data_IF_747307451355
#
_entry.id   IF_747307451355
#
_cell.length_a   1.000
_cell.length_b   1.000
_cell.length_c   1.000
_cell.angle_alpha   90.00
_cell.angle_beta   90.00
_cell.angle_gamma   90.00
#
_symmetry.space_group_name_H-M   'P 1'
#
loop_
_entity.id
_entity.type
_entity.pdbx_description
1 polymer ?
#
# COMPACT_ATOMS: atom_id res chain seq x y z
N UNK A 1 42.21 11.82 -5.20
CA UNK A 1 40.71 11.65 -5.48
C UNK A 1 39.91 11.03 -4.74
N UNK A 2 40.15 10.62 -3.62
CA UNK A 2 39.49 9.30 -3.02
C UNK A 2 38.68 9.44 -1.75
N UNK A 3 38.33 10.38 -1.36
CA UNK A 3 37.70 10.71 -0.05
C UNK A 3 35.74 10.73 -0.40
N UNK A 4 35.57 11.42 -1.33
CA UNK A 4 34.21 11.76 -1.72
C UNK A 4 33.12 10.54 -1.99
N UNK A 5 33.59 9.66 -2.22
CA UNK A 5 33.04 8.51 -2.61
C UNK A 5 32.18 7.64 -1.04
N UNK A 6 33.41 7.76 -0.38
CA UNK A 6 32.88 7.16 1.28
C UNK A 6 31.60 7.23 1.93
N UNK A 7 31.06 9.29 1.91
CA UNK A 7 30.72 9.73 2.71
C UNK A 7 29.24 9.26 2.37
N UNK A 8 28.93 9.01 0.53
CA UNK A 8 27.65 8.51 -0.06
C UNK A 8 27.12 7.23 0.43
N UNK A 9 28.50 6.45 0.86
CA UNK A 9 27.81 5.10 1.19
C UNK A 9 27.34 4.75 2.47
N UNK A 10 28.09 5.25 3.39
CA UNK A 10 27.94 5.21 4.74
C UNK A 10 26.59 6.09 5.27
N UNK A 11 25.92 6.94 4.60
CA UNK A 11 24.61 7.22 5.19
C UNK A 11 23.53 6.86 4.28
N UNK A 12 23.97 6.27 3.36
CA UNK A 12 22.37 5.36 2.77
C UNK A 12 21.96 4.19 3.71
N UNK A 13 23.43 3.42 4.12
CA UNK A 13 22.84 2.84 5.05
C UNK A 13 21.92 2.65 6.30
N UNK A 14 22.68 4.24 7.38
CA UNK A 14 21.03 4.30 8.16
C UNK A 14 19.89 4.92 8.20
N UNK A 15 19.67 5.26 6.94
CA UNK A 15 18.16 5.51 7.00
C UNK A 15 17.89 3.98 6.24
N UNK A 16 18.18 3.11 5.56
CA UNK A 16 17.82 2.46 5.37
C UNK A 16 17.59 1.47 6.44
N UNK A 17 17.90 1.08 7.18
CA UNK A 17 18.36 0.37 8.58
C UNK A 17 17.30 0.75 9.45
N UNK A 18 16.77 2.12 9.25
CA UNK A 18 15.82 2.63 10.55
C UNK A 18 14.61 2.09 9.92
N UNK A 19 14.22 2.32 8.57
CA UNK A 19 13.28 2.08 7.64
C UNK A 19 12.64 0.97 7.76
N UNK A 20 13.75 -0.60 7.92
CA UNK A 20 13.65 -1.72 7.47
C UNK A 20 12.98 -2.37 9.11
N UNK A 21 13.73 -1.43 10.35
CA UNK A 21 13.19 -1.74 11.45
C UNK A 21 11.76 -1.59 11.78
N UNK A 22 11.34 0.18 10.96
CA UNK A 22 9.81 0.35 11.55
C UNK A 22 9.30 -0.67 10.92
N UNK A 23 9.54 -1.09 9.57
CA UNK A 23 8.88 -1.77 8.63
C UNK A 23 8.57 -3.38 9.22
N UNK A 24 9.58 -4.04 10.03
CA UNK A 24 9.57 -5.42 11.12
C UNK A 24 8.55 -4.42 12.32
N UNK A 25 8.34 -3.40 12.79
CA UNK A 25 7.68 -3.21 13.99
C UNK A 25 6.34 -3.68 13.29
N UNK A 26 5.71 -2.97 12.59
CA UNK A 26 4.59 -1.75 11.89
C UNK A 26 4.06 -3.75 11.01
N UNK A 27 5.11 -4.76 10.83
CA UNK A 27 4.48 -5.66 10.25
C UNK A 27 3.72 -7.30 11.30
N UNK A 28 4.76 -6.87 12.40
CA UNK A 28 4.17 -7.58 13.90
C UNK A 28 3.03 -6.90 14.30
N UNK A 29 2.30 -5.74 14.38
CA UNK A 29 0.97 -4.93 14.66
C UNK A 29 0.14 -5.68 14.08
N UNK A 30 0.44 -6.08 12.75
CA UNK A 30 -0.74 -6.52 11.54
C UNK A 30 -1.22 -8.01 12.28
N UNK A 31 -0.06 -8.78 12.83
CA UNK A 31 -0.40 -10.23 12.79
C UNK A 31 -1.43 -10.44 14.15
N UNK A 32 -1.78 -9.47 14.57
CA UNK A 32 -2.75 -9.69 15.69
C UNK A 32 -3.63 -9.88 15.13
N UNK A 33 -4.62 -11.06 16.05
CA UNK A 33 -5.59 -11.88 15.66
C UNK A 33 -7.00 -10.38 16.04
N UNK A 34 -7.42 -9.61 14.95
CA UNK A 34 -8.96 -9.26 15.63
C UNK A 34 -9.99 -9.78 15.11
N UNK A 35 -10.41 -10.95 15.82
CA UNK A 35 -11.13 -12.04 15.62
C UNK A 35 -12.50 -11.05 15.75
N UNK A 36 -13.92 -11.57 15.41
CA UNK A 36 -15.06 -11.18 15.88
C UNK A 36 -15.60 -9.86 15.65
N UNK A 37 -15.19 -9.11 14.33
CA UNK A 37 -15.70 -7.89 13.77
C UNK A 37 -17.03 -8.41 13.64
N UNK A 38 -18.52 -8.02 13.80
CA UNK A 38 -19.87 -8.37 13.58
C UNK A 38 -20.29 -7.57 12.04
N UNK A 39 -20.51 -8.57 11.14
CA UNK A 39 -20.77 -8.22 9.82
C UNK A 39 -22.54 -7.77 9.20
N UNK A 40 -22.51 -7.50 8.84
CA UNK A 40 -24.46 -7.00 8.36
C UNK A 40 -24.05 -7.85 7.03
N UNK A 41 -24.83 -9.76 7.43
CA UNK A 41 -25.26 -10.47 6.23
C UNK A 41 -25.67 -9.87 5.23
N UNK A 42 -26.69 -9.03 5.44
CA UNK A 42 -27.78 -8.71 4.74
C UNK A 42 -27.04 -7.43 3.22
N UNK A 43 -25.89 -7.31 3.63
CA UNK A 43 -24.75 -6.25 2.93
C UNK A 43 -23.86 -6.93 2.10
N UNK A 44 -23.07 -7.93 3.11
CA UNK A 44 -22.06 -8.52 2.76
C UNK A 44 -22.63 -10.53 3.03
N UNK A 45 -21.00 -11.07 2.51
CA UNK A 45 -20.89 -12.46 2.68
C UNK A 45 -20.00 -12.75 2.00
N UNK A 46 -19.42 -13.86 2.97
CA UNK A 46 -18.14 -14.38 2.69
C UNK A 46 -17.98 -15.52 2.02
N UNK A 47 -16.95 -15.54 1.28
CA UNK A 47 -16.98 -17.50 0.03
C UNK A 47 -16.94 -18.07 1.14
N UNK A 48 -17.76 -19.03 0.72
CA UNK A 48 -17.77 -20.47 1.46
C UNK A 48 -16.19 -21.46 1.95
N UNK A 49 -15.53 -21.02 0.96
CA UNK A 49 -14.83 -21.98 0.27
C UNK A 49 -13.05 -21.51 1.64
N UNK A 50 -12.40 -22.58 1.90
CA UNK A 50 -11.31 -22.45 2.80
C UNK A 50 -10.10 -21.55 2.35
N UNK A 51 -9.76 -21.77 1.01
CA UNK A 51 -8.62 -21.75 0.45
C UNK A 51 -9.19 -20.48 -0.74
N UNK A 52 -7.83 -19.74 -1.24
CA UNK A 52 -8.18 -18.87 -2.06
C UNK A 52 -6.92 -18.68 -2.70
N UNK A 53 -6.81 -18.80 -4.18
CA UNK A 53 -5.58 -18.82 -4.52
C UNK A 53 -6.04 -17.58 -6.11
N UNK A 54 -4.99 -16.62 -6.09
CA UNK A 54 -4.71 -15.46 -6.67
C UNK A 54 -4.15 -15.19 -7.76
N UNK A 55 -3.90 -14.78 -9.04
CA UNK A 55 -2.59 -14.02 -9.65
C UNK A 55 -2.88 -12.98 -9.92
N UNK A 56 -2.25 -12.00 -10.22
CA UNK A 56 -2.13 -10.32 -10.63
C UNK A 56 -1.19 -10.22 -11.78
N UNK A 57 -1.24 -9.24 -12.29
CA UNK A 57 -0.71 -8.65 -13.38
C UNK A 57 -1.36 -6.93 -13.09
N UNK A 58 -0.26 -6.06 -12.46
CA UNK A 58 0.13 -4.92 -12.08
C UNK A 58 1.24 -4.23 -12.60
N UNK A 59 1.14 -3.05 -12.75
CA UNK A 59 1.68 -1.51 -12.87
C UNK A 59 1.99 -0.55 -11.79
N UNK A 60 2.88 -0.32 -11.50
CA UNK A 60 2.93 1.40 -10.93
C UNK A 60 3.36 2.68 -11.43
N UNK A 61 3.28 3.34 -11.72
CA UNK A 61 3.45 4.90 -12.26
C UNK A 61 3.97 5.51 -11.03
N UNK A 62 4.96 6.61 -11.16
CA UNK A 62 5.66 7.60 -10.47
C UNK A 62 5.60 8.87 -11.32
N UNK A 63 5.45 9.62 -11.04
CA UNK A 63 5.44 10.82 -11.39
C UNK A 63 5.98 11.70 -10.64
N UNK A 64 7.30 12.18 -10.13
CA UNK A 64 7.59 13.84 -9.85
C UNK A 64 7.69 14.82 -10.92
N UNK A 65 6.69 15.78 -9.99
CA UNK A 65 6.81 17.11 -11.16
C UNK A 65 7.06 18.38 -10.45
N UNK A 66 8.11 18.92 -10.63
CA UNK A 66 8.25 20.29 -9.92
C UNK A 66 8.60 21.53 -11.25
N UNK A 67 7.51 22.76 -11.05
CA UNK A 67 7.59 23.68 -11.99
C UNK A 67 6.64 23.10 -13.09
N UNK A 68 7.33 23.26 -14.51
CA UNK A 68 6.47 22.79 -15.55
C UNK A 68 7.16 21.38 -16.30
N UNK A 69 8.18 20.66 -15.52
CA UNK A 69 8.65 19.45 -15.93
C UNK A 69 8.15 18.16 -14.97
N UNK A 70 7.83 17.38 -16.14
CA UNK A 70 8.04 16.03 -15.57
C UNK A 70 8.90 14.57 -15.58
N UNK A 71 9.24 14.10 -14.48
CA UNK A 71 9.98 12.78 -14.40
C UNK A 71 9.81 11.52 -13.77
N UNK A 72 9.59 10.36 -14.75
CA UNK A 72 8.94 9.53 -14.47
C UNK A 72 9.93 8.06 -15.43
N UNK A 73 10.36 7.42 -14.41
CA UNK A 73 11.24 6.10 -14.91
C UNK A 73 10.20 4.77 -15.80
N UNK A 74 11.07 4.38 -16.31
CA UNK A 74 10.47 3.31 -17.24
C UNK A 74 9.97 1.78 -16.15
N UNK A 75 8.62 2.19 -16.56
CA UNK A 75 8.06 1.42 -15.02
C UNK A 75 7.57 -0.30 -15.72
N UNK A 76 8.10 -1.83 -15.50
CA UNK A 76 7.45 -2.61 -15.86
C UNK A 76 6.24 -3.46 -15.44
N UNK A 77 6.02 -4.39 -15.85
CA UNK A 77 4.81 -4.93 -16.14
C UNK A 77 5.27 -6.27 -14.88
N UNK A 78 4.24 -6.33 -13.98
CA UNK A 78 4.70 -7.24 -12.69
C UNK A 78 3.90 -8.11 -12.43
N UNK A 79 3.76 -9.42 -13.06
CA UNK A 79 3.45 -10.44 -12.49
C UNK A 79 3.55 -10.55 -10.89
N UNK A 80 2.35 -11.70 -10.35
CA UNK A 80 2.24 -11.99 -9.05
C UNK A 80 1.50 -12.86 -8.93
N UNK A 81 1.27 -14.35 -7.80
CA UNK A 81 0.69 -14.60 -7.44
C UNK A 81 0.81 -14.80 -5.76
N UNK A 82 -0.54 -15.52 -5.62
CA UNK A 82 -0.77 -15.23 -4.04
C UNK A 82 -1.57 -16.19 -3.74
N UNK A 83 -1.94 -16.61 -2.24
CA UNK A 83 -2.56 -17.67 -1.58
C UNK A 83 -3.06 -17.23 -0.38
N UNK A 84 -4.30 -17.04 -0.01
CA UNK A 84 -4.96 -17.16 1.39
C UNK A 84 -5.81 -18.27 1.82
N UNK A 85 -5.72 -18.25 3.02
CA UNK A 85 -6.37 -18.59 3.72
C UNK A 85 -7.61 -18.41 4.83
N UNK A 86 -8.73 -18.91 4.72
CA UNK A 86 -9.76 -18.78 5.21
C UNK A 86 -9.21 -17.81 6.63
N UNK A 87 -9.73 -16.43 7.44
CA UNK A 87 -8.90 -15.65 8.19
C UNK A 87 -7.83 -15.57 8.36
N UNK A 88 -6.67 -15.66 7.69
CA UNK A 88 -5.61 -15.45 7.83
C UNK A 88 -5.08 -14.10 6.52
N UNK A 89 -4.36 -13.44 6.87
CA UNK A 89 -3.71 -12.33 5.79
C UNK A 89 -2.72 -12.29 5.59
N UNK A 90 -2.26 -13.47 4.68
CA UNK A 90 -1.07 -13.61 4.24
C UNK A 90 -1.12 -13.57 2.92
N UNK A 91 -1.21 -12.10 2.17
CA UNK A 91 -0.90 -11.97 0.78
C UNK A 91 0.27 -11.32 0.63
N UNK A 92 1.03 -12.60 0.46
CA UNK A 92 2.57 -12.16 -0.09
C UNK A 92 2.57 -12.24 -2.03
N UNK A 93 2.51 -11.01 -2.54
CA UNK A 93 2.32 -10.21 -2.91
C UNK A 93 4.62 -10.05 -3.84
N UNK A 94 4.57 -10.85 -4.68
CA UNK A 94 6.08 -10.68 -5.21
C UNK A 94 5.80 -11.08 -6.50
N UNK A 95 6.43 -9.68 -7.25
CA UNK A 95 6.52 -9.62 -8.61
C UNK A 95 7.93 -9.16 -8.75
N UNK A 96 8.73 -9.75 -10.52
CA UNK A 96 9.96 -9.48 -10.99
C UNK A 96 9.09 -8.89 -12.40
N UNK A 97 10.01 -7.62 -12.52
CA UNK A 97 9.43 -6.72 -14.00
C UNK A 97 10.09 -7.44 -14.55
N UNK A 98 8.93 -7.75 -15.96
CA UNK A 98 9.69 -8.86 -16.63
C UNK A 98 9.76 -7.87 -17.77
N UNK A 99 9.07 -6.90 -18.65
CA UNK A 99 8.99 -6.10 -19.56
C UNK A 99 8.83 -4.80 -19.29
N UNK A 100 9.73 -3.76 -19.87
CA UNK A 100 9.66 -2.60 -19.57
C UNK A 100 8.17 -1.92 -20.75
N UNK A 101 7.98 -0.94 -19.93
CA UNK A 101 6.22 -0.85 -20.84
C UNK A 101 6.82 0.01 -21.82
N UNK A 102 7.44 0.79 -22.11
CA UNK A 102 8.37 1.52 -23.02
C UNK A 102 9.70 1.25 -23.43
N UNK A 103 10.07 1.11 -25.04
CA UNK A 103 11.33 1.38 -25.63
C UNK A 103 12.59 1.43 -24.82
N UNK A 104 13.17 0.70 -24.35
CA UNK A 104 14.35 1.14 -23.54
C UNK A 104 15.32 2.04 -24.47
N UNK A 105 15.63 1.51 -25.55
CA UNK A 105 16.19 2.95 -26.32
C UNK A 105 16.28 3.96 -26.43
N UNK A 106 14.96 4.52 -25.98
CA UNK A 106 14.68 5.65 -26.29
C UNK A 106 14.48 6.45 -25.04
N UNK A 107 13.95 5.70 -23.81
CA UNK A 107 13.46 5.94 -22.89
C UNK A 107 14.55 5.71 -21.73
N UNK A 108 15.37 4.82 -21.76
CA UNK A 108 16.44 4.38 -20.94
C UNK A 108 15.59 3.01 -20.54
N UNK A 109 16.91 2.70 -19.49
CA UNK A 109 16.32 2.01 -18.43
C UNK A 109 15.98 2.17 -17.19
N UNK A 110 15.37 1.93 -16.23
CA UNK A 110 14.88 2.14 -14.92
C UNK A 110 15.19 0.68 -14.11
N UNK A 111 15.59 0.83 -12.82
CA UNK A 111 15.84 -0.22 -11.81
C UNK A 111 14.73 -0.06 -10.61
N UNK A 112 13.56 -0.58 -10.55
CA UNK A 112 12.88 -0.31 -9.80
C UNK A 112 12.75 -1.94 -8.45
N UNK A 113 11.97 -1.26 -7.61
CA UNK A 113 11.59 -2.17 -6.58
C UNK A 113 10.81 -2.07 -5.82
N UNK A 114 9.31 -2.36 -5.74
CA UNK A 114 7.63 -1.83 -5.41
C UNK A 114 7.89 -3.47 -4.35
N UNK A 115 7.28 -2.81 -2.76
CA UNK A 115 6.85 -4.17 -2.41
C UNK A 115 5.43 -2.91 -1.70
N UNK A 116 4.51 -3.77 -1.97
CA UNK A 116 3.15 -3.12 -1.51
C UNK A 116 2.48 -4.10 -0.46
N UNK A 117 1.54 -3.97 1.15
CA UNK A 117 0.82 -4.58 1.51
C UNK A 117 -0.11 -4.03 1.93
N UNK A 118 -1.41 -4.37 1.38
CA UNK A 118 -2.41 -3.80 1.73
C UNK A 118 -3.29 -5.05 2.86
N UNK A 119 -3.85 -4.53 3.46
CA UNK A 119 -4.35 -5.33 4.55
C UNK A 119 -5.70 -4.54 4.83
N UNK A 120 -6.67 -5.37 4.61
CA UNK A 120 -8.38 -4.84 4.43
C UNK A 120 -9.21 -5.59 5.86
N UNK A 121 -9.41 -5.03 6.68
CA UNK A 121 -10.82 -5.31 7.69
C UNK A 121 -11.51 -4.83 7.72
N UNK A 122 -12.78 -5.28 8.22
CA UNK A 122 -14.33 -4.45 8.50
C UNK A 122 -13.89 -3.05 8.41
N UNK A 123 -13.25 -2.47 9.93
CA UNK A 123 -13.69 -1.04 9.88
C UNK A 123 -12.30 -0.42 9.74
N UNK A 124 -11.14 -1.29 9.38
CA UNK A 124 -9.92 -0.48 9.55
C UNK A 124 -9.21 -1.32 7.74
N UNK A 125 -8.14 -0.09 7.06
CA UNK A 125 -7.45 -0.17 5.85
C UNK A 125 -5.96 0.04 6.43
N UNK A 126 -5.04 -0.78 6.29
CA UNK A 126 -3.52 -0.63 6.37
C UNK A 126 -2.73 -0.94 5.52
N UNK A 127 -1.92 -0.34 5.30
CA UNK A 127 -0.94 0.16 3.82
C UNK A 127 -0.11 -0.21 4.39
N UNK A 128 1.03 -0.73 3.94
CA UNK A 128 2.71 -0.53 3.80
C UNK A 128 3.06 -0.33 2.63
N UNK A 129 3.93 0.15 2.20
CA UNK A 129 4.82 0.70 0.75
C UNK A 129 6.39 0.70 1.23
N UNK A 130 6.93 -0.13 0.60
CA UNK A 130 8.33 0.55 0.19
C UNK A 130 8.58 0.59 -1.36
N UNK A 131 9.21 1.61 -2.12
CA UNK A 131 9.54 1.92 -3.25
C UNK A 131 10.57 2.25 -3.36
N UNK A 132 11.62 1.72 -4.25
CA UNK A 132 12.74 2.08 -4.72
C UNK A 132 12.89 2.68 -5.80
N UNK A 133 13.56 3.23 -6.72
CA UNK A 133 13.16 4.07 -7.73
C UNK A 133 14.78 4.75 -8.15
N UNK A 134 15.18 4.13 -9.50
CA UNK A 134 16.67 4.39 -10.39
C UNK A 134 16.91 4.50 -11.78
N UNK A 135 16.86 6.09 -12.20
CA UNK A 135 16.68 5.92 -13.51
C UNK A 135 15.47 6.62 -14.17
N UNK A 136 15.56 8.13 -15.13
CA UNK A 136 14.07 8.56 -14.95
C UNK A 136 14.73 9.40 -16.23
N UNK A 137 13.29 9.76 -16.65
CA UNK A 137 13.22 10.51 -17.89
C UNK A 137 12.12 11.80 -17.70
N UNK A 138 12.54 13.08 -19.07
CA UNK A 138 11.45 14.17 -18.39
C UNK A 138 10.01 13.29 -19.68
N UNK A 139 9.12 13.61 -19.01
CA UNK A 139 7.82 13.18 -19.65
C UNK A 139 7.24 14.68 -20.09
N UNK A 140 7.29 14.98 -21.02
CA UNK A 140 6.51 16.20 -22.11
C UNK A 140 6.77 15.60 -23.86
N UNK A 141 5.11 15.81 -24.33
CA UNK A 141 5.11 15.42 -25.64
C UNK A 141 6.00 16.30 -26.56
N UNK A 142 6.72 17.07 -26.46
CA UNK A 142 6.75 18.17 -27.02
C UNK A 142 8.51 18.74 -26.76
N UNK A 143 8.97 18.02 -26.05
CA UNK A 143 10.44 17.89 -25.38
C UNK A 143 11.19 17.09 -25.79
N UNK A 144 12.37 17.38 -25.92
CA UNK A 144 13.63 15.90 -26.39
C UNK A 144 13.84 15.65 -25.50
N UNK A 145 13.55 13.90 -25.25
CA UNK A 145 13.88 12.89 -24.51
C UNK A 145 15.07 13.24 -23.67
N UNK A 146 15.15 13.42 -22.31
CA UNK A 146 16.56 13.76 -22.14
C UNK A 146 16.30 12.26 -20.49
N UNK A 147 17.41 11.78 -20.21
CA UNK A 147 17.64 10.88 -20.05
C UNK A 147 17.94 10.80 -17.97
N UNK A 148 17.66 10.51 -17.36
CA UNK A 148 18.46 10.78 -16.00
C UNK A 148 18.46 9.37 -15.32
N UNK A 149 19.30 8.68 -15.48
CA UNK A 149 20.07 7.27 -15.37
C UNK A 149 20.33 7.19 -13.68
N UNK A 150 20.98 8.70 -13.26
CA UNK A 150 21.47 8.39 -11.98
C UNK A 150 20.23 8.78 -10.85
N UNK A 151 19.17 9.73 -11.21
CA UNK A 151 17.81 10.42 -10.57
C UNK A 151 17.35 8.98 -9.68
N UNK A 152 17.40 9.17 -8.46
CA UNK A 152 16.67 8.17 -7.57
C UNK A 152 15.45 8.96 -6.41
N UNK A 153 14.88 8.06 -6.29
CA UNK A 153 13.72 7.88 -5.45
C UNK A 153 13.34 6.83 -4.54
N UNK A 154 13.23 7.21 -3.41
CA UNK A 154 13.17 6.26 -2.37
C UNK A 154 11.38 6.71 -0.94
N UNK A 155 10.61 5.92 -1.40
CA UNK A 155 9.31 6.10 -0.75
C UNK A 155 9.18 5.24 0.01
N UNK A 156 8.71 5.23 1.70
CA UNK A 156 8.07 4.28 2.21
C UNK A 156 6.90 4.97 3.24
N UNK A 157 6.17 4.14 3.28
CA UNK A 157 4.83 4.55 3.73
C UNK A 157 4.04 3.59 4.64
N UNK A 158 3.09 3.79 5.80
CA UNK A 158 2.52 3.10 6.64
C UNK A 158 1.41 4.13 7.02
N UNK A 159 0.24 3.10 6.46
CA UNK A 159 -1.27 4.31 6.41
C UNK A 159 -2.25 3.21 7.17
N UNK A 160 -2.89 3.85 7.91
CA UNK A 160 -3.90 3.53 8.85
C UNK A 160 -5.09 4.21 8.53
N UNK A 161 -6.56 3.38 8.13
CA UNK A 161 -7.68 4.13 7.84
C UNK A 161 -8.89 3.51 8.61
N UNK A 162 -9.33 4.21 9.46
CA UNK A 162 -10.78 3.76 10.02
C UNK A 162 -11.85 3.94 8.92
N UNK A 163 -13.00 3.06 8.91
CA UNK A 163 -14.34 2.69 8.02
C UNK A 163 -15.18 2.83 8.74
N UNK A 164 -15.98 3.77 9.01
CA UNK A 164 -16.95 4.07 9.84
C UNK A 164 -18.37 3.10 9.79
N UNK A 165 -18.53 2.75 8.30
CA UNK A 165 -19.74 1.81 7.82
C UNK A 165 -19.15 0.43 7.77
N UNK A 166 -17.80 -0.09 8.20
CA UNK A 166 -17.32 -1.17 7.82
C UNK A 166 -18.60 -2.37 7.83
N UNK A 167 -19.46 -2.29 8.37
CA UNK A 167 -20.12 -3.47 8.49
C UNK A 167 -21.02 -3.53 7.46
N UNK A 168 -21.18 -2.66 6.71
CA UNK A 168 -22.01 -2.63 5.07
C UNK A 168 -21.17 -2.46 4.34
N UNK A 169 -20.56 -1.50 4.05
CA UNK A 169 -19.08 -1.31 3.06
C UNK A 169 -17.77 -1.96 3.24
N UNK A 170 -18.05 -2.81 2.26
CA UNK A 170 -16.58 -3.84 1.88
C UNK A 170 -15.23 -3.07 1.22
N UNK A 171 -14.49 -2.87 2.09
CA UNK A 171 -13.67 -3.02 0.90
C UNK A 171 -12.61 -3.96 0.36
N UNK A 172 -12.87 -5.44 1.06
CA UNK A 172 -12.28 -6.34 0.88
C UNK A 172 -13.23 -7.03 -0.43
N UNK A 173 -14.58 -6.46 -0.58
CA UNK A 173 -14.92 -7.26 -1.82
C UNK A 173 -14.77 -6.49 -2.93
N UNK A 174 -14.16 -5.26 -2.75
CA UNK A 174 -13.54 -4.29 -3.53
C UNK A 174 -11.98 -4.64 -4.20
N UNK A 175 -11.44 -4.52 -3.41
CA UNK A 175 -9.94 -4.48 -3.09
C UNK A 175 -9.12 -5.92 -3.39
N UNK A 176 -9.35 -6.78 -2.48
CA UNK A 176 -9.01 -8.24 -2.28
C UNK A 176 -9.87 -9.73 -2.67
N UNK A 177 -11.39 -9.46 -3.12
CA UNK A 177 -11.84 -10.07 -3.48
C UNK A 177 -12.48 -11.38 -2.69
N UNK A 178 -12.21 -10.88 -1.29
CA UNK A 178 -12.07 -12.16 -0.31
C UNK A 178 -13.20 -12.46 0.41
N UNK A 179 -14.56 -11.26 -0.23
CA UNK A 179 -15.99 -10.91 0.06
C UNK A 179 -16.97 -10.70 -0.73
N UNK A 180 -17.89 -10.72 -0.84
CA UNK A 180 -18.92 -10.42 -1.58
C UNK A 180 -19.64 -8.85 -1.13
N UNK A 181 -20.10 -8.13 -2.03
CA UNK A 181 -20.96 -7.15 -1.86
C UNK A 181 -22.01 -7.32 -1.88
N UNK A 182 -23.48 -7.24 -1.09
CA UNK A 182 -24.24 -7.97 -1.76
C UNK A 182 -25.27 -6.32 -1.96
N UNK A 183 -25.25 -5.62 -1.23
CA UNK A 183 -26.11 -4.49 -1.19
C UNK A 183 -25.35 -3.15 -1.32
N UNK A 184 -25.39 -1.81 -2.14
CA UNK A 184 -24.95 -1.02 -2.43
C UNK A 184 -24.71 -0.29 -1.03
N UNK A 185 -23.54 0.03 -0.53
CA UNK A 185 -23.05 0.72 0.49
C UNK A 185 -21.84 1.63 0.59
N UNK A 186 -21.95 2.79 0.99
CA UNK A 186 -20.55 3.71 1.24
C UNK A 186 -20.27 3.99 3.03
N UNK A 187 -18.99 4.78 3.30
CA UNK A 187 -18.60 4.64 4.26
C UNK A 187 -17.95 6.42 4.08
N UNK A 188 -17.85 6.78 5.33
CA UNK A 188 -16.81 8.23 5.37
C UNK A 188 -15.77 7.27 6.11
N UNK A 189 -14.25 7.95 5.85
CA UNK A 189 -13.48 6.68 6.25
C UNK A 189 -12.43 8.30 6.64
N UNK A 190 -11.79 8.11 7.91
CA UNK A 190 -10.37 8.94 8.52
C UNK A 190 -9.60 8.17 9.15
N UNK A 191 -8.14 8.50 8.67
CA UNK A 191 -7.07 7.84 8.82
C UNK A 191 -5.53 8.94 9.05
N UNK A 192 -4.64 8.18 8.88
CA UNK A 192 -3.27 8.65 8.98
C UNK A 192 -2.05 7.49 8.67
N UNK A 193 -1.19 8.77 8.43
CA UNK A 193 0.07 7.74 8.21
C UNK A 193 1.42 8.38 8.02
N UNK A 194 2.50 7.62 8.30
CA UNK A 194 4.30 7.89 8.60
C UNK A 194 4.34 7.70 7.19
N UNK A 195 5.35 8.55 6.85
CA UNK A 195 5.81 8.95 5.18
C UNK A 195 7.26 9.46 5.41
N UNK A 196 7.85 8.49 4.04
CA UNK A 196 9.48 8.23 4.07
C UNK A 196 9.60 9.14 2.76
N UNK A 197 10.41 10.05 2.28
CA UNK A 197 10.85 10.21 1.10
C UNK A 197 12.17 10.61 1.03
N UNK A 198 13.00 10.30 0.29
CA UNK A 198 13.95 10.40 -0.11
C UNK A 198 14.32 10.46 -2.04
N UNK A 199 14.57 11.79 -2.11
CA UNK A 199 14.92 11.85 -3.50
C UNK A 199 16.74 12.55 -3.79
N UNK A 200 17.00 11.80 -4.84
CA UNK A 200 18.36 11.79 -4.71
C UNK A 200 19.16 12.28 -6.32
N UNK A 201 19.97 12.84 -6.58
CA UNK A 201 20.84 13.42 -7.82
C UNK A 201 19.59 14.14 -8.35
N UNK A 202 19.46 15.40 -7.77
CA UNK A 202 18.23 16.08 -8.30
C UNK A 202 19.05 17.52 -8.72
N UNK A 203 20.17 17.44 -8.64
CA UNK A 203 21.00 18.94 -8.71
C UNK A 203 20.74 19.42 -10.47
N UNK A 204 20.96 18.31 -11.45
CA UNK A 204 21.03 19.21 -12.84
C UNK A 204 19.32 19.15 -12.68
N UNK A 205 18.59 18.92 -12.27
CA UNK A 205 17.41 18.95 -12.27
C UNK A 205 16.37 19.51 -11.76
N UNK A 206 16.70 20.54 -10.90
CA UNK A 206 15.94 21.32 -9.60
C UNK A 206 16.74 22.48 -8.99
N UNK A 207 17.65 22.52 -9.78
CA UNK A 207 19.04 23.76 -9.29
C UNK A 207 19.13 23.89 -7.76
N UNK A 208 19.23 22.55 -7.62
CA UNK A 208 19.50 22.33 -5.87
C UNK A 208 20.80 22.18 -5.86
N UNK A 209 21.10 23.12 -4.47
CA UNK A 209 22.65 22.93 -4.03
C UNK A 209 23.00 21.66 -3.37
N UNK A 210 21.57 20.51 -2.85
CA UNK A 210 21.57 19.33 -2.03
C UNK A 210 21.72 18.56 -3.07
N UNK A 211 22.73 17.75 -3.41
CA UNK A 211 22.39 15.96 -4.44
C UNK A 211 21.62 15.10 -3.76
N UNK A 212 20.88 15.21 -2.51
CA UNK A 212 19.73 14.58 -1.91
C UNK A 212 19.15 15.17 -0.88
N UNK A 213 17.79 14.78 -1.07
CA UNK A 213 17.44 15.21 0.41
C UNK A 213 16.16 14.46 0.60
N UNK A 214 16.34 14.37 1.95
CA UNK A 214 15.16 13.22 2.65
C UNK A 214 13.98 14.15 3.79
N UNK A 215 12.78 13.67 3.34
CA UNK A 215 11.66 14.20 4.53
C UNK A 215 10.74 13.09 4.94
N UNK A 216 10.36 13.55 6.07
CA UNK A 216 9.52 12.35 7.03
C UNK A 216 8.53 13.48 7.75
N UNK A 217 7.25 12.51 7.25
CA UNK A 217 5.82 13.25 7.19
C UNK A 217 4.88 12.57 8.48
N UNK A 218 4.25 13.17 9.14
CA UNK A 218 2.74 12.48 9.37
C UNK A 218 1.98 13.29 9.29
N UNK A 219 0.90 12.09 8.57
CA UNK A 219 -0.18 12.90 7.99
C UNK A 219 -1.98 12.50 8.84
N UNK A 220 -2.50 13.04 8.04
CA UNK A 220 -4.22 12.82 8.81
C UNK A 220 -4.77 12.90 7.42
N UNK A 221 -5.76 11.59 7.16
CA UNK A 221 -6.66 12.20 5.75
C UNK A 221 -8.12 11.68 5.95
N UNK A 222 -9.17 12.58 5.62
CA UNK A 222 -10.49 12.19 5.87
C UNK A 222 -11.04 11.63 4.31
N UNK A 223 -12.53 11.13 4.42
CA UNK A 223 -12.63 10.76 3.02
C UNK A 223 -14.21 10.22 2.79
N UNK A 224 -14.07 9.83 1.63
CA UNK A 224 -15.49 8.90 1.79
C UNK A 224 -15.23 7.78 0.81
N UNK A 225 -15.91 6.81 1.07
CA UNK A 225 -15.93 5.24 -0.42
C UNK A 225 -17.41 4.84 -0.89
N UNK A 226 -17.85 4.26 -1.94
CA UNK A 226 -18.75 3.84 -2.10
C UNK A 226 -18.47 2.64 -3.13
N UNK A 227 -19.35 1.51 -2.49
CA UNK A 227 -19.75 0.16 -3.36
C UNK A 227 -20.91 0.41 -4.10
N UNK A 228 -21.19 0.65 -5.27
CA UNK A 228 -22.60 0.13 -6.38
C UNK A 228 -22.04 -1.62 -6.52
N UNK A 229 -23.36 -2.19 -6.34
CA UNK A 229 -23.78 -3.43 -6.99
C UNK A 229 -24.55 -3.38 -7.85
N UNK A 230 -23.76 -2.95 -8.97
CA UNK A 230 -24.31 -3.00 -10.45
C UNK A 230 -25.26 -4.05 -10.43
N UNK A 231 -25.00 -5.22 -10.45
CA UNK A 231 -25.54 -6.37 -10.37
C UNK A 231 -25.46 -7.58 -9.35
N UNK A 232 -26.19 -8.55 -9.29
CA UNK A 232 -25.49 -9.95 -8.48
C UNK A 232 -24.18 -9.96 -8.68
N UNK A 233 -23.81 -9.61 -10.11
CA UNK A 233 -21.78 -10.49 -10.20
C UNK A 233 -21.19 -9.56 -10.23
N UNK A 234 -21.89 -8.04 -10.60
CA UNK A 234 -21.03 -6.88 -10.74
C UNK A 234 -20.79 -6.27 -9.77
N UNK A 235 -19.42 -5.56 -9.23
CA UNK A 235 -19.19 -4.43 -8.51
C UNK A 235 -18.22 -3.29 -8.94
N UNK A 236 -18.64 -1.98 -8.75
CA UNK A 236 -18.00 -0.83 -8.87
C UNK A 236 -17.90 -0.16 -7.67
N UNK A 237 -16.66 0.02 -7.63
CA UNK A 237 -15.78 0.59 -5.76
C UNK A 237 -15.06 1.42 -6.16
N UNK A 238 -15.45 2.79 -5.57
CA UNK A 238 -15.02 4.26 -5.52
C UNK A 238 -14.73 4.42 -4.10
N UNK A 239 -12.90 5.19 -3.64
CA UNK A 239 -13.34 6.10 -2.89
C UNK A 239 -12.04 7.52 -3.01
N UNK A 240 -12.46 8.58 -1.98
CA UNK A 240 -11.48 9.39 -2.43
C UNK A 240 -10.91 10.13 -0.36
N UNK A 241 -9.97 10.55 -0.59
CA UNK A 241 -9.45 10.99 0.59
C UNK A 241 -8.71 12.48 0.52
N UNK A 242 -9.31 13.50 1.12
CA UNK A 242 -7.74 14.43 1.32
C UNK A 242 -7.20 14.59 2.32
N UNK A 243 -6.21 14.78 2.89
CA UNK A 243 -5.64 15.17 3.78
C UNK A 243 -4.38 16.44 3.74
N UNK A 244 -3.74 16.49 4.82
CA UNK A 244 -2.41 17.10 5.35
C UNK A 244 -1.24 16.58 5.97
N UNK A 245 0.04 16.62 5.29
CA UNK A 245 0.61 16.27 6.36
C UNK A 245 1.53 17.00 7.17
N UNK A 246 2.44 17.08 8.11
CA UNK A 246 2.87 17.97 8.36
C UNK A 246 4.49 16.84 8.81
N UNK A 247 5.49 17.75 8.21
CA UNK A 247 6.93 17.35 7.73
C UNK A 247 8.12 18.11 7.62
N UNK A 248 9.11 17.53 7.86
CA UNK A 248 10.30 18.31 7.37
C UNK A 248 11.34 17.33 6.89
N UNK A 249 12.78 17.66 6.90
CA UNK A 249 14.53 17.06 6.91
C UNK A 249 13.94 16.52 8.20
N UNK A 250 14.91 15.43 8.43
CA UNK A 250 15.04 14.78 9.92
C UNK A 250 15.42 15.91 11.19
N UNK A 251 16.64 16.79 10.52
CA UNK A 251 17.67 17.64 11.36
C UNK A 251 16.58 18.66 11.49
N UNK A 252 15.93 18.91 10.87
CA UNK A 252 15.25 20.17 11.19
C UNK A 252 13.89 20.26 12.01
N UNK A 253 13.19 19.03 12.15
CA UNK A 253 12.66 18.50 12.62
C UNK A 253 12.96 18.00 13.95
N UNK A 254 14.62 18.08 14.93
CA UNK A 254 14.41 18.26 15.77
C UNK A 254 14.66 19.68 16.48
N UNK A 255 14.55 20.36 15.54
CA UNK A 255 14.80 21.78 15.96
C UNK A 255 12.91 22.43 15.73
N UNK A 256 11.96 21.69 15.80
CA UNK A 256 10.68 22.00 15.26
C UNK A 256 10.45 22.65 14.23
N UNK A 257 10.94 23.29 13.29
CA UNK A 257 10.59 23.88 11.84
C UNK A 257 10.00 22.75 11.22
N UNK A 258 8.53 22.82 11.43
CA UNK A 258 7.24 22.23 10.69
C UNK A 258 6.91 22.66 9.19
N UNK A 259 6.88 21.94 8.19
CA UNK A 259 5.99 22.00 7.31
C UNK A 259 5.07 21.47 7.26
N UNK A 260 3.81 22.27 6.49
CA UNK A 260 2.45 21.63 6.23
C UNK A 260 2.25 21.05 3.97
N UNK A 261 1.92 20.03 4.22
CA UNK A 261 1.62 19.40 2.93
C UNK A 261 0.17 19.08 2.71
N UNK A 262 -0.13 19.39 1.53
CA UNK A 262 -1.92 18.85 1.25
C UNK A 262 -1.15 17.28 0.61
N UNK A 263 -2.13 16.86 0.67
CA UNK A 263 -2.50 15.10 -0.12
C UNK A 263 -3.54 14.99 -0.26
N UNK A 264 -3.73 14.28 -1.52
CA UNK A 264 -4.95 13.48 -2.05
C UNK A 264 -4.77 12.20 -2.21
N UNK A 265 -6.14 11.54 -2.30
CA UNK A 265 -5.91 9.84 -2.48
C UNK A 265 -6.96 9.08 -3.54
N UNK A 266 -7.09 8.41 -3.97
CA UNK A 266 -8.18 7.94 -4.43
C UNK A 266 -7.77 6.60 -4.60
N UNK A 267 -9.34 5.37 -4.97
CA UNK A 267 -9.00 4.57 -5.24
C UNK A 267 -9.89 3.69 -6.27
N UNK A 268 -10.22 3.38 -6.77
CA UNK A 268 -11.37 2.92 -8.02
C UNK A 268 -11.00 1.20 -8.28
N UNK A 269 -12.34 0.69 -8.17
CA UNK A 269 -12.08 -0.82 -8.58
C UNK A 269 -13.64 -1.33 -9.18
N UNK A 270 -13.32 -1.91 -10.14
CA UNK A 270 -14.45 -2.95 -10.74
C UNK A 270 -14.31 -4.13 -10.74
N UNK A 271 -15.12 -5.08 -10.08
CA UNK A 271 -15.05 -6.66 -10.05
C UNK A 271 -16.15 -7.62 -10.44
N UNK A 272 -16.16 -8.60 -11.41
CA UNK A 272 -16.95 -9.50 -11.02
C UNK A 272 -16.60 -10.61 -10.30
N UNK A 273 -17.45 -10.99 -9.47
CA UNK A 273 -17.67 -12.10 -8.87
C UNK A 273 -18.48 -13.21 -9.16
N UNK A 274 -17.87 -14.25 -9.18
CA UNK A 274 -18.98 -15.70 -9.35
C UNK A 274 -19.02 -16.53 -7.69
N UNK A 275 -19.16 -17.93 -7.74
CA UNK A 275 -18.84 -17.98 -6.78
C UNK A 275 -17.76 -18.96 -6.36
N UNK A 276 -17.37 -19.40 -7.77
CA UNK A 276 -16.20 -20.59 -7.63
C UNK A 276 -14.70 -19.63 -7.67
N UNK A 277 -15.30 -18.61 -8.55
CA UNK A 277 -13.94 -17.54 -9.05
C UNK A 277 -14.03 -15.44 -8.60
N UNK A 278 -13.79 -15.18 -9.22
CA UNK A 278 -13.58 -13.43 -9.39
C UNK A 278 -12.37 -12.97 -10.47
N UNK A 279 -13.07 -12.01 -10.88
CA UNK A 279 -12.09 -11.24 -11.75
C UNK A 279 -12.06 -9.38 -11.19
N UNK A 280 -10.55 -9.05 -10.68
CA UNK A 280 -10.55 -7.26 -10.35
C UNK A 280 -9.75 -6.82 -11.07
N UNK A 281 -10.17 -5.66 -11.91
CA UNK A 281 -9.62 -4.34 -12.02
C UNK A 281 -9.59 -3.38 -10.97
N UNK A 282 -8.51 -3.33 -10.23
CA UNK A 282 -8.36 -2.00 -9.28
C UNK A 282 -6.78 -1.02 -9.64
N UNK A 283 -7.45 0.20 -9.00
CA UNK A 283 -6.34 1.13 -9.20
C UNK A 283 -6.01 2.40 -8.02
N UNK A 284 -5.04 2.26 -7.58
CA UNK A 284 -4.65 3.12 -6.40
C UNK A 284 -4.05 4.50 -6.77
N UNK A 285 -5.14 5.74 -6.44
CA UNK A 285 -3.68 7.59 -6.69
C UNK A 285 -3.61 7.41 -5.62
N UNK A 286 -2.72 8.07 -5.50
CA UNK A 286 -1.93 9.33 -4.28
C UNK A 286 -1.49 10.26 -5.12
N UNK A 287 -1.60 11.47 -4.18
CA UNK A 287 -0.56 12.78 -4.45
C UNK A 287 -0.13 13.28 -3.56
N UNK A 288 0.75 13.62 -3.34
CA UNK A 288 1.64 13.92 -1.97
C UNK A 288 2.63 15.16 -2.11
N UNK A 289 2.76 16.39 -1.77
CA UNK A 289 3.44 17.38 -1.62
C UNK A 289 4.80 17.26 -0.78
N UNK A 290 6.26 17.65 -1.40
CA UNK A 290 7.19 17.66 -1.05
C UNK A 290 7.63 18.97 -1.30
N UNK A 291 8.71 19.33 -0.56
CA UNK A 291 9.38 20.72 -0.57
C UNK A 291 10.71 20.84 -0.84
N UNK A 292 11.85 20.43 -1.54
CA UNK A 292 13.64 20.08 -1.03
C UNK A 292 13.85 21.61 -0.79
N UNK A 293 13.40 22.93 -0.95
CA UNK A 293 13.90 23.90 -0.59
C UNK A 293 12.55 25.30 -0.79
N UNK A 294 13.16 26.31 0.08
CA UNK A 294 12.10 27.29 0.35
C UNK A 294 11.36 28.08 -0.96
N UNK A 295 11.38 27.71 -2.14
CA UNK A 295 11.12 28.12 -3.54
C UNK A 295 9.91 27.26 -4.38
N UNK A 296 10.08 25.93 -4.49
CA UNK A 296 9.35 25.10 -5.56
C UNK A 296 8.78 23.53 -4.62
N UNK A 297 7.92 23.33 -5.04
CA UNK A 297 7.11 22.31 -4.85
C UNK A 297 7.47 21.04 -6.02
N UNK A 298 7.63 20.05 -4.97
CA UNK A 298 7.88 18.79 -5.84
C UNK A 298 6.18 18.35 -5.55
N UNK A 299 5.56 17.47 -6.91
CA UNK A 299 4.58 16.81 -6.31
C UNK A 299 4.54 15.82 -6.75
N UNK A 300 4.88 14.21 -6.19
CA UNK A 300 4.69 13.08 -6.14
C UNK A 300 3.44 12.56 -6.32
N UNK A 301 2.83 11.93 -7.85
CA UNK A 301 2.21 11.34 -8.12
C UNK A 301 2.74 10.31 -8.12
N UNK A 302 1.86 8.73 -7.70
CA UNK A 302 1.74 7.67 -7.48
C UNK A 302 0.55 6.89 -8.22
N UNK A 303 0.38 5.78 -8.68
CA UNK A 303 -0.89 5.51 -9.61
C UNK A 303 -0.56 3.86 -9.85
N UNK A 304 -1.07 3.26 -8.95
CA UNK A 304 -0.76 1.57 -9.12
C UNK A 304 -2.07 0.90 -9.57
N UNK A 305 -2.27 0.38 -10.84
CA UNK A 305 -3.31 -0.79 -10.88
C UNK A 305 -2.92 -2.20 -11.54
N UNK A 306 -4.19 -2.92 -11.26
CA UNK A 306 -3.84 -3.97 -11.12
C UNK A 306 -5.21 -4.91 -11.09
N UNK A 307 -5.17 -6.05 -12.54
CA UNK A 307 -5.75 -6.96 -12.85
C UNK A 307 -5.58 -7.95 -11.86
N UNK A 308 -6.77 -8.60 -11.30
CA UNK A 308 -6.20 -9.45 -10.40
C UNK A 308 -7.57 -10.73 -10.62
N UNK A 309 -6.87 -12.04 -10.59
CA UNK A 309 -7.73 -13.42 -11.28
C UNK A 309 -7.66 -14.19 -9.86
N UNK A 310 -9.03 -14.70 -9.13
CA UNK A 310 -9.14 -15.49 -7.93
C UNK A 310 -9.82 -16.82 -8.11
N UNK A 311 -9.72 -17.36 -7.78
CA UNK A 311 -10.18 -18.91 -7.23
C UNK A 311 -10.11 -19.21 -5.98
N UNK A 312 -11.49 -19.35 -5.86
CA UNK A 312 -12.01 -20.13 -4.53
C UNK A 312 -11.71 -21.55 -4.49
N UNK A 313 -11.79 -22.14 -3.52
CA UNK A 313 -11.20 -23.67 -3.51
C UNK A 313 -11.55 -24.40 -2.20
N UNK A 314 -11.85 -25.42 -1.81
CA UNK A 314 -11.95 -25.73 -0.65
C UNK A 314 -10.67 -26.93 -0.54
N UNK A 315 -10.31 -27.28 0.31
CA UNK A 315 -9.09 -28.19 0.99
C UNK A 315 -9.22 -28.73 2.30
N UNK A 316 -9.50 -29.99 2.47
CA UNK A 316 -9.67 -30.60 3.47
C UNK A 316 -8.73 -30.60 4.45
N UNK A 317 -7.17 -30.19 4.30
CA UNK A 317 -5.77 -29.94 4.97
C UNK A 317 -6.44 -28.59 5.46
N UNK A 318 -6.92 -27.59 4.91
CA UNK A 318 -6.62 -26.20 5.34
C UNK A 318 -7.99 -26.16 6.99
N UNK A 319 -8.95 -26.93 6.04
CA UNK A 319 -10.32 -26.97 7.20
C UNK A 319 -10.07 -27.74 8.33
N UNK A 320 -9.13 -28.52 8.63
CA UNK A 320 -8.64 -29.25 9.90
C UNK A 320 -7.62 -28.00 10.32
N UNK A 321 -6.97 -26.75 9.80
CA UNK A 321 -6.40 -26.31 10.66
C UNK A 321 -6.86 -25.32 11.03
N UNK A 322 -8.08 -24.75 10.28
CA UNK A 322 -9.16 -23.84 11.00
C UNK A 322 -10.05 -24.23 11.71
N UNK A 323 -10.27 -25.68 12.41
CA UNK A 323 -11.02 -26.29 13.11
C UNK A 323 -10.36 -26.00 14.19
N UNK A 324 -9.29 -26.62 14.32
CA UNK A 324 -8.36 -27.11 15.34
C UNK A 324 -8.08 -25.26 15.78
N UNK A 325 -7.68 -24.40 15.04
CA UNK A 325 -7.73 -22.94 15.72
C UNK A 325 -8.95 -22.38 16.22
N UNK A 326 -10.20 -22.61 16.36
CA UNK A 326 -11.45 -22.60 16.36
C UNK A 326 -11.69 -23.06 17.99
N UNK A 327 -11.62 -24.49 17.75
CA UNK A 327 -11.60 -24.83 19.25
C UNK A 327 -10.44 -24.51 20.36
N UNK A 328 -9.31 -24.26 19.83
CA UNK A 328 -8.16 -23.51 20.78
C UNK A 328 -8.76 -22.02 21.17
N UNK A 329 -9.70 -21.55 20.77
CA UNK A 329 -10.32 -20.20 21.06
C UNK A 329 -11.61 -20.29 21.90
N UNK A 330 -12.46 -21.35 21.96
CA UNK A 330 -13.14 -22.25 22.39
C UNK A 330 -12.83 -22.82 23.88
N UNK A 331 -12.10 -22.94 24.36
CA UNK A 331 -11.28 -23.41 25.81
C UNK A 331 -11.26 -22.33 26.78
N UNK A 332 -12.57 -22.40 27.55
CA UNK A 332 -12.61 -21.52 29.04
C UNK A 332 -11.46 -21.28 28.90
N UNK A 333 -11.12 -19.98 29.76
CA UNK A 333 -10.31 -19.83 30.91
C UNK A 333 -10.41 -19.70 32.42
N UNK A 334 -10.41 -21.44 32.61
CA UNK A 334 -11.00 -21.73 33.92
C UNK A 334 -10.35 -23.44 33.59
N UNK A 335 -9.27 -23.57 34.05
CA UNK A 335 -8.94 -24.78 34.02
C UNK A 335 -8.89 -24.65 35.29
N UNK A 336 -9.95 -24.71 36.08
CA UNK A 336 -9.99 -25.40 37.56
C UNK A 336 -8.97 -26.08 38.30
N UNK A 337 -7.82 -25.49 38.79
CA UNK A 337 -7.09 -26.01 39.88
C UNK A 337 -7.71 -27.02 40.93
N UNK A 338 -7.02 -27.99 41.02
CA UNK A 338 -7.46 -28.93 41.76
C UNK A 338 -8.03 -28.67 43.27
N UNK A 339 -8.68 -28.72 43.80
CA UNK A 339 -8.72 -28.41 45.09
C UNK A 339 -8.01 -29.37 45.86
N UNK A 340 -7.12 -28.36 46.28
CA UNK A 340 -6.80 -28.43 47.35
C UNK A 340 -7.31 -27.97 48.88
N UNK A 341 -8.39 -28.66 49.73
CA UNK A 341 -8.04 -28.35 51.19
C UNK A 341 -9.11 -29.36 51.80
N UNK A 342 -8.89 -30.13 53.01
CA UNK A 342 -9.94 -30.01 54.34
C UNK A 342 -10.97 -31.76 54.05
N UNK A 343 -11.21 -31.80 54.69
CA UNK A 343 -11.35 -32.58 56.24
C UNK A 343 -10.77 -33.75 57.01
N UNK A 344 -10.54 -33.02 57.86
CA UNK A 344 -10.08 -34.14 59.39
C UNK A 344 -9.41 -35.30 59.75
#
# INVERSE_FOLDING_TARGET
MTGKKAHLYTYSRKGGRVAGLLFAALFLLITGPVSGQATDTAYTADYPQDLRVFGYLGSSYLLLQGGKTSYTPNYPLTPGIGIAIKNTIINIRGGYGIFPLKNSQDYGRSRTLDLQLHSYWKKLIFDLSFQRYKGFYNGKKEEVITRYPDMAALQVAAVGTYVFNGKKFSTRAAFEQSEKQLRSAGSFMIGGGLYYYRLGNLSETFNSPEHSFDIFQVGAHAGYGYSWVMSPHWLLSASGAIGANIGNKPNQLKELHLKVYPSASGRFAISYHSDSWALGLSSFVGSKTVTPLQTDLITITSITSQLTYVKYLNSPFVRKIVARHKRRKQVPSGADLPEAYTSR
#
